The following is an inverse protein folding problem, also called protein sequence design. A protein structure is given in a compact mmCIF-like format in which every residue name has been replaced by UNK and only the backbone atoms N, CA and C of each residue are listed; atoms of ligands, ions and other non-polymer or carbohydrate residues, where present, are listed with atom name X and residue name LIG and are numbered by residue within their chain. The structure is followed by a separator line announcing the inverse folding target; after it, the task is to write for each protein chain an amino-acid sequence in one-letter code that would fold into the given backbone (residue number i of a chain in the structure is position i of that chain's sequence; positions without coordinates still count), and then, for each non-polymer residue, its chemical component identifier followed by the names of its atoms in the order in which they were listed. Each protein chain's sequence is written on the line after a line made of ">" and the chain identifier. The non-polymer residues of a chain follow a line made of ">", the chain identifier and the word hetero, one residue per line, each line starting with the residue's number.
data_IF_474377834463
#
_entry.id   IF_474377834463
#
_cell.length_a   1.000
_cell.length_b   1.000
_cell.length_c   1.000
_cell.angle_alpha   90.00
_cell.angle_beta   90.00
_cell.angle_gamma   90.00
#
_symmetry.space_group_name_H-M   'P 1'
#
loop_
_entity.id
_entity.type
_entity.pdbx_description
1 polymer ?
#
# COMPACT_ATOMS: atom_id res chain seq x y z
N UNK A 1 5.13 6.41 2.11
CA UNK A 1 5.44 5.21 3.06
C UNK A 1 6.85 5.48 3.60
N UNK A 2 7.73 6.04 2.66
CA UNK A 2 8.99 6.85 2.96
C UNK A 2 9.33 8.08 2.50
N UNK A 3 9.67 8.80 3.28
CA UNK A 3 10.22 10.21 3.55
C UNK A 3 11.03 10.02 1.76
N UNK A 4 10.81 10.99 1.09
CA UNK A 4 11.49 11.12 -0.23
C UNK A 4 13.02 11.02 0.21
N UNK A 5 14.24 10.64 -0.58
CA UNK A 5 15.81 10.70 -0.14
C UNK A 5 15.68 11.10 1.31
N UNK A 6 15.00 10.42 2.13
CA UNK A 6 15.40 10.98 3.75
C UNK A 6 15.37 9.57 4.57
N UNK A 7 14.52 8.55 4.18
CA UNK A 7 14.58 7.21 4.44
C UNK A 7 15.10 6.28 3.37
N UNK A 8 15.54 4.98 3.66
CA UNK A 8 15.87 4.14 3.24
C UNK A 8 14.39 3.30 2.16
N UNK A 9 14.81 3.11 0.95
CA UNK A 9 13.71 3.27 0.41
C UNK A 9 12.78 1.14 0.49
N UNK A 10 11.74 0.81 0.43
CA UNK A 10 11.36 -0.56 0.31
C UNK A 10 12.11 -0.93 -0.14
N UNK A 11 12.76 -2.16 0.26
CA UNK A 11 13.09 -3.77 -0.11
C UNK A 11 12.12 -4.37 -1.63
N UNK A 12 13.10 -4.29 -2.15
CA UNK A 12 11.88 -4.80 -3.52
C UNK A 12 11.15 -5.92 -2.92
N UNK A 13 11.66 -7.14 -3.06
CA UNK A 13 10.68 -8.26 -1.99
C UNK A 13 9.00 -7.70 -1.25
N UNK A 14 9.78 -6.97 -0.41
CA UNK A 14 8.54 -6.05 0.49
C UNK A 14 7.65 -5.24 -0.25
N UNK A 15 7.59 -4.35 -0.97
CA UNK A 15 6.74 -3.66 -2.12
C UNK A 15 5.99 -4.41 -2.90
N UNK A 16 6.69 -5.63 -3.31
CA UNK A 16 6.25 -6.74 -4.43
C UNK A 16 5.11 -7.74 -3.43
N UNK A 17 5.51 -7.83 -2.39
CA UNK A 17 4.20 -8.56 -1.13
C UNK A 17 3.36 -7.75 -0.87
N UNK A 18 3.62 -6.42 -0.67
CA UNK A 18 2.65 -5.06 -0.56
C UNK A 18 1.32 -5.17 -1.70
N UNK A 19 2.14 -4.98 -3.03
CA UNK A 19 1.23 -5.06 -3.91
C UNK A 19 -0.08 -6.15 -3.92
N UNK A 20 0.85 -7.48 -3.96
CA UNK A 20 -0.05 -8.46 -3.91
C UNK A 20 -1.37 -8.52 -2.93
N UNK A 21 -1.06 -8.17 -2.10
CA UNK A 21 -1.95 -8.44 -0.47
C UNK A 21 -3.04 -7.06 -0.83
N UNK A 22 -2.08 -5.93 -1.13
CA UNK A 22 -3.30 -4.59 -0.97
C UNK A 22 -4.56 -4.49 -2.28
N UNK A 23 -3.94 -4.65 -3.60
CA UNK A 23 -4.95 -5.05 -4.69
C UNK A 23 -5.66 -6.16 -4.16
N UNK A 24 -5.44 -7.32 -3.69
CA UNK A 24 -6.28 -8.33 -3.03
C UNK A 24 -7.60 -7.91 -2.48
N UNK A 25 -6.85 -6.92 -1.05
CA UNK A 25 -7.47 -6.37 0.18
C UNK A 25 -9.21 -5.52 -1.03
N UNK A 26 -8.37 -4.64 -1.55
CA UNK A 26 -8.88 -3.21 -2.21
C UNK A 26 -9.95 -3.50 -2.95
N UNK A 27 -9.43 -4.85 -3.91
CA UNK A 27 -10.78 -5.50 -5.02
C UNK A 27 -11.47 -6.34 -4.30
N UNK A 28 -11.73 -6.81 -2.96
CA UNK A 28 -12.56 -7.30 -2.26
C UNK A 28 -13.36 -6.68 -1.20
N UNK A 29 -13.06 -5.73 -1.24
CA UNK A 29 -13.71 -4.44 -0.72
C UNK A 29 -15.36 -4.33 -0.60
N UNK A 30 -15.85 -4.93 0.49
CA UNK A 30 -17.16 -4.47 0.17
C UNK A 30 -18.07 -3.33 -0.37
N UNK A 31 -17.20 -1.84 0.23
CA UNK A 31 -17.68 -0.70 -0.45
C UNK A 31 -16.52 -0.13 -1.36
N UNK A 32 -15.60 -0.45 -1.60
CA UNK A 32 -14.54 0.31 -2.37
C UNK A 32 -14.23 -0.34 -3.49
N UNK A 33 -14.40 -1.58 -4.32
CA UNK A 33 -14.10 -2.71 -4.92
C UNK A 33 -14.45 -1.92 -6.59
N UNK A 34 -15.80 -1.66 -6.24
CA UNK A 34 -15.80 -1.14 -8.18
C UNK A 34 -15.89 0.32 -8.15
N UNK A 35 -14.91 0.96 -7.51
CA UNK A 35 -13.99 2.08 -7.62
C UNK A 35 -12.48 1.79 -7.72
N UNK A 36 -12.26 0.41 -7.45
CA UNK A 36 -10.68 0.61 -7.56
C UNK A 36 -10.41 0.22 -9.05
N UNK A 37 -9.73 1.33 -9.35
CA UNK A 37 -9.09 0.99 -11.16
C UNK A 37 -7.71 0.09 -10.56
N UNK A 38 -6.67 0.53 -10.18
CA UNK A 38 -5.36 0.44 -9.66
C UNK A 38 -4.59 0.49 -8.20
N UNK A 39 -4.01 -0.46 -8.21
CA UNK A 39 -2.56 -0.21 -7.03
C UNK A 39 -1.45 -0.61 -7.76
N UNK A 40 -0.50 0.12 -7.12
CA UNK A 40 1.01 -0.56 -7.66
C UNK A 40 2.45 0.33 -7.02
N UNK A 41 3.45 -0.20 -7.14
CA UNK A 41 4.56 0.25 -6.93
C UNK A 41 4.95 1.43 -7.78
N UNK A 42 5.19 2.73 -6.82
CA UNK A 42 6.24 3.41 -7.03
C UNK A 42 7.39 3.28 -7.83
N UNK A 43 7.88 3.74 -9.16
CA UNK A 43 9.47 3.30 -8.92
C UNK A 43 10.81 3.09 -8.46
N UNK A 44 10.35 4.79 -7.76
CA UNK A 44 11.40 4.86 -7.01
C UNK A 44 11.27 4.47 -5.80
N UNK A 45 10.59 3.16 -5.32
CA UNK A 45 10.37 2.34 -4.07
C UNK A 45 9.82 2.95 -3.02
N UNK A 46 9.33 4.25 -2.90
CA UNK A 46 8.88 5.14 -1.38
C UNK A 46 7.41 4.55 -0.99
N UNK A 47 6.72 4.04 -2.22
CA UNK A 47 5.00 4.22 -2.01
C UNK A 47 4.45 3.54 -3.20
N UNK A 48 3.38 3.73 -3.39
CA UNK A 48 2.22 2.86 -4.29
C UNK A 48 1.50 4.02 -4.95
N UNK A 49 1.43 4.18 -6.02
CA UNK A 49 -0.24 4.55 -6.53
C UNK A 49 -1.55 4.19 -6.19
N UNK A 50 -2.31 4.92 -6.11
CA UNK A 50 -3.91 4.04 -5.98
C UNK A 50 -4.74 4.96 -6.97
N UNK A 51 -5.41 4.23 -7.42
CA UNK A 51 -6.38 5.19 -8.87
C UNK A 51 -7.46 4.86 -8.29
N UNK A 52 -8.41 5.58 -8.47
CA UNK A 52 -9.92 5.15 -7.66
C UNK A 52 -10.58 5.77 -8.63
N UNK A 53 -12.08 5.30 -8.81
CA UNK A 53 -12.84 6.06 -9.86
C UNK A 53 -13.87 7.31 -8.58
N UNK A 54 -13.63 8.45 -9.28
CA UNK A 54 -15.11 9.58 -8.54
C UNK A 54 -14.03 10.57 -8.36
N UNK A 55 -14.70 11.60 -7.25
CA UNK A 55 -14.54 12.87 -7.20
C UNK A 55 -14.13 12.72 -5.90
N UNK A 56 -12.63 12.45 -5.27
CA UNK A 56 -12.54 11.55 -4.26
C UNK A 56 -11.39 13.02 -3.32
N UNK A 57 -11.17 13.29 -2.81
CA UNK A 57 -10.24 14.11 -1.78
C UNK A 57 -9.36 12.98 -0.57
N UNK A 58 -8.07 13.08 -0.95
CA UNK A 58 -7.14 12.27 0.21
C UNK A 58 -7.83 12.29 1.71
N UNK A 59 -8.54 12.47 2.27
CA UNK A 59 -9.52 12.29 3.56
C UNK A 59 -10.61 11.58 3.34
N UNK A 60 -11.03 11.14 2.06
CA UNK A 60 -11.79 10.06 1.89
C UNK A 60 -11.55 9.21 1.98
N UNK A 61 -10.33 8.48 1.43
CA UNK A 61 -9.46 7.34 1.61
C UNK A 61 -9.00 7.07 2.73
N UNK A 62 -8.77 8.02 3.91
CA UNK A 62 -8.28 7.39 5.04
C UNK A 62 -8.62 6.65 5.63
N UNK A 63 -9.60 5.77 5.83
CA UNK A 63 -9.66 5.14 6.69
C UNK A 63 -10.00 3.46 5.58
N UNK A 64 -9.93 3.28 4.48
CA UNK A 64 -10.01 2.42 3.37
C UNK A 64 -8.45 2.02 3.41
N UNK A 65 -7.44 3.55 3.70
CA UNK A 65 -5.95 3.43 3.65
C UNK A 65 -5.56 2.75 5.15
N UNK A 66 -6.36 2.91 6.19
CA UNK A 66 -5.49 2.24 7.56
C UNK A 66 -6.24 0.76 7.59
N UNK A 67 -7.58 0.45 6.62
CA UNK A 67 -7.88 -0.59 6.52
C UNK A 67 -7.38 -1.65 5.85
N UNK A 68 -6.48 -1.43 4.53
CA UNK A 68 -5.74 -1.96 3.68
C UNK A 68 -4.52 -2.08 4.08
N UNK A 69 -3.53 -1.42 5.27
CA UNK A 69 -2.43 -1.63 5.84
C UNK A 69 -2.35 -2.38 7.03
N UNK A 70 -3.11 -2.40 7.89
CA UNK A 70 -3.51 -3.27 8.85
C UNK A 70 -3.78 -4.84 7.93
N UNK A 71 -4.48 -4.54 6.95
CA UNK A 71 -4.76 -6.28 6.61
C UNK A 71 -2.94 -6.42 6.08
N UNK A 72 -2.42 -5.96 5.48
CA UNK A 72 -1.16 -5.90 4.87
C UNK A 72 -0.25 -6.20 6.51
N UNK A 73 0.07 -5.66 7.28
CA UNK A 73 0.87 -6.04 8.09
C UNK A 73 0.14 -7.23 9.23
N UNK A 74 -1.34 -7.48 9.18
CA UNK A 74 -1.34 -8.59 10.26
C UNK A 74 -1.66 -9.84 9.28
N UNK A 75 -1.24 -9.63 7.90
CA UNK A 75 -1.72 -10.74 7.21
C UNK A 75 -0.65 -12.15 7.44
N UNK A 76 -1.02 -13.52 7.15
CA UNK A 76 -0.55 -14.58 7.50
C UNK A 76 -1.37 -15.74 6.48
N UNK A 77 0.13 -16.80 5.73
CA UNK A 77 -0.09 -17.39 5.40
C UNK A 77 -0.16 -17.03 4.01
N UNK A 78 -0.57 -17.67 2.82
CA UNK A 78 0.43 -17.86 1.71
C UNK A 78 -0.18 -16.47 1.08
N UNK A 79 0.93 -15.93 -0.04
CA UNK A 79 0.59 -14.81 -0.68
C UNK A 79 -0.38 -14.79 -1.59
N UNK A 80 -1.37 -13.81 -2.29
CA UNK A 80 -2.03 -14.44 -3.18
C UNK A 80 -1.69 -14.56 -4.49
N UNK A 81 -1.76 -15.00 -5.07
CA UNK A 81 -1.25 -15.22 -7.02
C UNK A 81 0.33 -14.76 -6.65
N UNK A 82 1.00 -15.48 -6.18
CA UNK A 82 2.53 -15.92 -5.46
C UNK A 82 2.84 -16.89 -6.44
N UNK A 83 2.03 -17.85 -7.15
CA UNK A 83 2.62 -19.04 -7.89
C UNK A 83 3.36 -18.61 -9.56
N UNK A 84 3.83 -19.37 -9.99
CA UNK A 84 4.70 -19.56 -11.13
C UNK A 84 4.25 -19.06 -12.54
N UNK A 85 2.79 -19.18 -12.14
CA UNK A 85 2.21 -19.25 -13.48
C UNK A 85 1.22 -17.57 -13.57
N UNK A 86 1.20 -16.79 -12.12
CA UNK A 86 0.32 -15.54 -11.58
C UNK A 86 0.94 -14.84 -11.88
N UNK A 87 2.27 -14.57 -11.08
CA UNK A 87 3.54 -13.69 -10.83
C UNK A 87 4.55 -13.72 -11.83
N UNK A 88 5.26 -12.87 -12.59
CA UNK A 88 6.26 -12.73 -13.07
C UNK A 88 7.38 -12.81 -12.89
N UNK A 89 7.58 -12.92 -11.17
CA UNK A 89 8.35 -12.70 -10.37
C UNK A 89 8.05 -13.13 -8.87
N UNK A 90 7.82 -14.54 -9.09
CA UNK A 90 7.11 -15.36 -7.99
C UNK A 90 8.15 -15.47 -6.82
N UNK A 91 9.16 -15.85 -7.09
CA UNK A 91 10.48 -15.69 -6.12
C UNK A 91 10.94 -14.09 -5.12
N UNK A 92 10.19 -13.56 -5.71
CA UNK A 92 10.41 -11.72 -4.86
C UNK A 92 9.73 -11.33 -4.10
N UNK A 93 9.35 -12.19 -2.82
CA UNK A 93 8.35 -11.70 -2.23
C UNK A 93 8.86 -12.14 -1.07
N UNK A 94 8.58 -11.02 0.29
CA UNK A 94 9.47 -10.79 1.16
C UNK A 94 8.07 -10.84 2.06
N UNK A 95 7.33 -10.88 2.92
CA UNK A 95 6.03 -11.03 3.82
C UNK A 95 6.54 -10.10 5.38
N UNK A 96 7.44 -11.38 5.90
CA UNK A 96 7.72 -10.56 7.13
C UNK A 96 8.26 -9.04 7.11
N UNK A 97 8.66 -8.68 5.87
CA UNK A 97 9.31 -7.44 5.67
C UNK A 97 7.94 -6.36 5.07
N UNK A 98 7.40 -7.10 4.09
CA UNK A 98 6.21 -6.49 4.14
C UNK A 98 4.87 -5.76 5.28
N UNK A 99 4.88 -7.08 6.07
CA UNK A 99 4.16 -6.51 7.33
C UNK A 99 5.06 -5.69 7.67
N UNK A 100 5.99 -5.63 8.40
CA UNK A 100 6.43 -4.90 9.13
C UNK A 100 7.01 -3.21 8.73
N UNK A 101 7.08 -3.29 7.21
CA UNK A 101 6.69 -1.76 6.52
C UNK A 101 5.53 -1.23 6.54
N UNK A 102 4.58 -2.19 6.32
CA UNK A 102 3.06 -2.17 6.76
C UNK A 102 2.43 -1.64 8.01
N UNK A 103 3.12 -1.78 9.20
CA UNK A 103 2.70 -1.99 10.58
C UNK A 103 3.14 -0.76 10.45
N UNK A 104 4.25 -0.45 10.55
CA UNK A 104 5.24 1.21 10.60
C UNK A 104 4.55 2.10 9.82
N UNK A 105 3.96 2.29 8.08
CA UNK A 105 3.23 3.21 7.98
C UNK A 105 1.97 3.32 8.60
N UNK A 106 1.20 1.93 9.00
CA UNK A 106 0.06 2.13 9.94
C UNK A 106 0.44 3.38 11.07
N UNK A 107 1.35 2.51 11.82
CA UNK A 107 1.07 3.11 12.77
C UNK A 107 1.70 4.77 13.49
N UNK A 108 2.81 4.68 12.48
CA UNK A 108 3.55 5.73 12.56
C UNK A 108 2.74 7.24 11.82
N UNK A 109 2.33 7.07 10.68
CA UNK A 109 1.82 7.46 9.51
C UNK A 109 0.13 7.70 9.62
N UNK A 110 -0.48 6.70 9.66
CA UNK A 110 -2.00 6.61 8.98
C UNK A 110 -3.05 7.18 10.59
N UNK A 111 -2.75 6.11 11.57
CA UNK A 111 -3.52 6.36 12.98
C UNK A 111 -2.95 7.99 13.32
N UNK A 112 -1.55 8.53 13.00
CA UNK A 112 -1.98 9.54 13.37
C UNK A 112 -1.64 10.59 12.34
N UNK A 113 -2.65 10.28 11.35
CA UNK A 113 -2.30 11.35 10.42
C UNK A 113 -2.92 12.80 10.92
N UNK A 114 -2.69 13.76 9.93
CA UNK A 114 -2.96 15.23 10.35
C UNK A 114 -3.58 15.90 9.15
N UNK A 115 -4.08 16.97 9.24
CA UNK A 115 -4.65 17.88 7.69
C UNK A 115 -3.49 17.82 7.20
N UNK A 116 -2.32 18.65 7.42
CA UNK A 116 -1.37 19.12 6.98
C UNK A 116 -0.52 17.66 6.11
N UNK A 117 -0.57 16.45 6.58
CA UNK A 117 -0.18 15.64 5.29
C UNK A 117 -1.75 15.12 4.28
N UNK A 118 -2.50 15.39 4.92
CA UNK A 118 -3.91 15.16 3.57
C UNK A 118 -3.87 16.02 1.88
N UNK A 119 -2.67 17.54 2.56
CA UNK A 119 -3.10 18.36 1.61
C UNK A 119 -1.40 18.68 0.53
N UNK A 120 -1.03 18.74 -0.41
CA UNK A 120 -0.08 18.51 -0.94
C UNK A 120 1.16 19.90 -0.87
N UNK A 121 2.21 19.91 -0.47
CA UNK A 121 2.95 21.03 -0.13
C UNK A 121 3.27 22.06 -0.99
N UNK A 122 2.74 23.65 -1.35
CA UNK A 122 2.80 24.56 -2.19
C UNK A 122 4.24 24.52 -2.71
N UNK A 123 4.05 24.83 -4.08
CA UNK A 123 5.64 24.75 -4.61
C UNK A 123 6.49 25.95 -3.88
N UNK A 124 7.26 25.80 -3.52
CA UNK A 124 8.56 27.25 -3.25
C UNK A 124 8.97 27.67 -4.43
#
# INVERSE_FOLDING_TARGET
>A
MKEPNREPVLHNGAIHTIEHLAATFLRNDDEWKDRVIYWGPMGCLTGNYLILRGDLESKDIVDLMKRTFRFVAEYQGEIPGAAPMDCGNYLLHDLPMARFESAKYLHEVLECIKEANLTYPEKK
#
